data_IF_625091646417
#
_entry.id   IF_625091646417
#
_cell.length_a   1.000
_cell.length_b   1.000
_cell.length_c   1.000
_cell.angle_alpha   90.00
_cell.angle_beta   90.00
_cell.angle_gamma   90.00
#
_symmetry.space_group_name_H-M   'P 1'
#
loop_
_entity.id
_entity.type
_entity.pdbx_description
1 polymer ?
#
# COMPACT_ATOMS: atom_id res chain seq x y z
N UNK A 1 -53.67 6.97 5.84
CA UNK A 1 -54.08 7.34 4.85
C UNK A 1 -54.73 8.86 5.69
N UNK A 2 -54.87 9.92 5.32
CA UNK A 2 -54.95 11.28 5.60
C UNK A 2 -56.27 11.96 5.28
N UNK A 3 -57.09 10.89 4.31
CA UNK A 3 -58.48 11.15 4.19
C UNK A 3 -58.81 9.76 4.15
N UNK A 4 -60.18 9.21 5.23
CA UNK A 4 -60.94 7.78 5.04
C UNK A 4 -62.33 8.43 4.94
N UNK A 5 -62.87 7.24 4.51
CA UNK A 5 -64.17 6.99 4.35
C UNK A 5 -64.76 6.04 5.28
N UNK A 6 -65.53 5.69 6.31
CA UNK A 6 -66.00 4.52 6.97
C UNK A 6 -67.34 4.16 5.82
N UNK A 7 -67.39 2.98 5.68
CA UNK A 7 -68.30 2.11 5.08
C UNK A 7 -69.16 1.55 5.71
N UNK A 8 -68.85 1.46 7.22
CA UNK A 8 -69.17 0.76 8.48
C UNK A 8 -70.57 0.60 8.98
N UNK A 9 -71.31 1.88 8.59
CA UNK A 9 -72.34 2.35 8.93
C UNK A 9 -73.91 1.96 8.46
N UNK A 10 -74.82 1.44 9.46
CA UNK A 10 -75.77 0.90 8.65
C UNK A 10 -76.48 1.79 8.09
N UNK A 11 -77.12 1.45 6.65
CA UNK A 11 -78.02 2.57 5.92
C UNK A 11 -77.76 2.39 4.34
N UNK A 12 -75.68 2.60 4.43
CA UNK A 12 -75.60 2.14 3.25
C UNK A 12 -75.34 3.87 2.86
N UNK A 13 -73.78 4.13 2.16
CA UNK A 13 -73.88 5.19 1.82
C UNK A 13 -73.83 5.71 -0.14
N UNK A 14 -75.18 6.35 -0.23
CA UNK A 14 -75.01 6.65 -1.82
C UNK A 14 -73.68 7.48 -2.48
N UNK A 15 -73.36 6.60 -3.42
CA UNK A 15 -72.27 7.05 -4.05
C UNK A 15 -72.43 8.61 -5.12
N UNK A 16 -72.04 9.57 -5.14
CA UNK A 16 -71.82 10.47 -5.73
C UNK A 16 -70.35 10.78 -6.55
N UNK A 17 -70.48 11.83 -7.36
CA UNK A 17 -69.49 12.41 -8.23
C UNK A 17 -68.61 12.96 -7.03
N UNK A 18 -68.59 13.98 -6.12
CA UNK A 18 -68.17 14.26 -5.13
C UNK A 18 -67.94 12.86 -3.93
N UNK A 19 -68.19 11.75 -3.74
CA UNK A 19 -67.66 10.95 -2.96
C UNK A 19 -66.82 9.68 -3.73
N UNK A 20 -66.80 9.77 -5.34
CA UNK A 20 -65.84 8.99 -5.72
C UNK A 20 -64.14 10.70 -5.74
N UNK A 21 -64.44 11.43 -6.35
CA UNK A 21 -63.26 12.73 -6.10
C UNK A 21 -62.79 12.57 -4.44
N UNK A 22 -63.38 12.33 -3.66
CA UNK A 22 -63.16 11.98 -2.58
C UNK A 22 -62.27 11.48 -2.11
N UNK A 23 -62.45 10.13 -2.65
CA UNK A 23 -61.39 8.76 -3.30
C UNK A 23 -60.25 8.64 -3.65
N UNK A 24 -60.23 9.49 -4.91
CA UNK A 24 -59.26 10.27 -5.92
C UNK A 24 -58.63 10.33 -5.30
N UNK A 25 -59.25 11.67 -4.79
CA UNK A 25 -57.95 12.69 -4.23
C UNK A 25 -57.00 11.65 -2.74
N UNK A 26 -57.70 10.89 -2.00
CA UNK A 26 -57.45 10.53 -1.09
C UNK A 26 -56.06 9.77 -1.12
N UNK A 27 -55.75 9.00 -2.72
CA UNK A 27 -54.67 8.72 -3.13
C UNK A 27 -53.86 8.99 -3.53
N UNK A 28 -53.95 10.19 -4.63
CA UNK A 28 -53.34 11.34 -5.35
C UNK A 28 -52.58 12.14 -4.84
N UNK A 29 -53.08 12.74 -3.89
CA UNK A 29 -52.51 13.88 -2.99
C UNK A 29 -51.56 13.26 -1.82
N UNK A 30 -51.55 12.33 -1.39
CA UNK A 30 -49.89 11.66 -0.68
C UNK A 30 -48.98 11.15 -1.93
N UNK A 31 -49.28 10.67 -3.04
CA UNK A 31 -48.67 10.11 -3.73
C UNK A 31 -47.92 11.43 -4.48
N UNK A 32 -48.29 12.15 -5.11
CA UNK A 32 -47.72 13.59 -5.41
C UNK A 32 -47.05 14.20 -4.58
N UNK A 33 -47.31 14.34 -3.44
CA UNK A 33 -45.75 14.73 -2.38
C UNK A 33 -44.98 13.81 -1.77
N UNK A 34 -45.24 12.44 -2.12
CA UNK A 34 -43.65 11.35 -1.92
C UNK A 34 -42.84 11.97 -4.00
N UNK A 35 -43.99 12.28 -4.85
CA UNK A 35 -42.98 12.05 -5.99
C UNK A 35 -42.38 13.45 -5.70
N UNK A 36 -42.86 14.59 -5.83
CA UNK A 36 -42.52 15.88 -5.63
C UNK A 36 -40.98 16.03 -4.19
N UNK A 37 -41.11 14.70 -3.55
CA UNK A 37 -40.04 14.79 -2.72
C UNK A 37 -38.95 14.07 -3.14
N UNK A 38 -39.25 13.23 -4.37
CA UNK A 38 -38.25 12.27 -4.79
C UNK A 38 -37.67 13.29 -6.23
N UNK A 39 -38.41 14.14 -7.03
CA UNK A 39 -37.65 14.94 -8.09
C UNK A 39 -38.40 14.86 -9.18
N UNK A 40 -37.91 15.61 -10.02
CA UNK A 40 -38.57 15.55 -11.83
C UNK A 40 -37.49 14.57 -12.59
N UNK A 41 -38.14 14.16 -13.87
CA UNK A 41 -37.45 12.97 -14.45
C UNK A 41 -36.32 12.07 -13.83
N UNK A 42 -37.07 10.85 -13.11
CA UNK A 42 -36.78 10.40 -12.33
C UNK A 42 -37.15 8.63 -13.14
N UNK A 43 -36.40 7.74 -13.20
CA UNK A 43 -36.88 6.44 -13.07
C UNK A 43 -37.28 6.14 -12.02
N UNK A 44 -38.71 5.76 -11.52
CA UNK A 44 -39.08 5.01 -10.48
C UNK A 44 -38.81 3.17 -10.60
N UNK A 45 -38.93 2.61 -11.87
CA UNK A 45 -38.78 1.30 -11.91
C UNK A 45 -38.84 0.54 -13.40
N UNK A 46 -38.23 -0.28 -13.81
CA UNK A 46 -38.28 -0.40 -15.03
C UNK A 46 -37.15 0.46 -15.97
N UNK A 47 -37.82 0.60 -17.48
CA UNK A 47 -36.46 1.76 -18.08
C UNK A 47 -35.05 1.16 -17.99
N UNK A 48 -35.38 -0.10 -18.87
CA UNK A 48 -33.91 -1.04 -18.68
C UNK A 48 -34.01 -0.79 -20.11
N UNK A 49 -32.31 -0.48 -20.25
CA UNK A 49 -31.78 -0.49 -21.34
C UNK A 49 -31.26 -2.24 -21.93
N UNK A 50 -32.29 -2.40 -23.58
CA UNK A 50 -32.10 -3.46 -23.90
C UNK A 50 -31.13 -3.04 -25.35
N UNK A 51 -30.44 -2.15 -25.25
CA UNK A 51 -29.84 -2.11 -26.56
C UNK A 51 -30.30 -0.78 -27.90
N UNK A 52 -31.27 -1.79 -28.23
CA UNK A 52 -31.98 -0.59 -29.20
C UNK A 52 -33.34 -0.13 -29.05
N UNK A 53 -33.70 -1.30 -27.88
CA UNK A 53 -35.45 -0.83 -27.46
C UNK A 53 -34.61 -0.61 -25.59
N UNK A 54 -35.72 -0.19 -25.10
CA UNK A 54 -35.75 0.20 -23.45
C UNK A 54 -37.32 -0.45 -23.03
N UNK A 55 -37.14 -1.15 -22.19
CA UNK A 55 -38.20 -1.85 -21.39
C UNK A 55 -39.47 -0.97 -20.87
N UNK A 56 -40.58 -1.48 -20.77
CA UNK A 56 -41.51 -0.48 -19.81
C UNK A 56 -41.16 -0.40 -18.49
N UNK A 57 -41.97 0.62 -17.77
CA UNK A 57 -41.32 1.22 -16.39
C UNK A 57 -42.50 2.18 -16.06
N UNK A 58 -42.13 2.94 -14.63
CA UNK A 58 -42.59 4.20 -14.20
C UNK A 58 -41.35 5.38 -13.84
N UNK A 59 -41.95 6.40 -14.29
CA UNK A 59 -41.14 7.80 -14.60
C UNK A 59 -41.43 8.58 -14.17
N UNK A 60 -40.89 9.78 -13.08
CA UNK A 60 -41.43 11.04 -12.50
C UNK A 60 -41.63 12.26 -13.80
N UNK A 61 -42.69 13.05 -13.96
CA UNK A 61 -42.49 14.43 -14.71
C UNK A 61 -43.49 15.34 -13.57
N UNK A 62 -43.05 16.39 -13.39
CA UNK A 62 -44.03 16.76 -12.67
C UNK A 62 -44.55 17.30 -11.79
N UNK A 63 -43.96 16.55 -11.18
CA UNK A 63 -44.72 15.73 -9.72
C UNK A 63 -45.35 14.63 -9.44
N UNK A 64 -45.73 14.42 -10.73
CA UNK A 64 -46.54 13.18 -11.08
C UNK A 64 -45.85 11.70 -11.70
N UNK A 65 -46.41 10.55 -11.06
CA UNK A 65 -45.76 9.10 -11.92
C UNK A 65 -46.60 8.64 -12.65
N UNK A 66 -45.85 8.88 -13.82
CA UNK A 66 -46.25 8.07 -15.47
C UNK A 66 -45.89 6.91 -15.37
N UNK A 67 -46.60 5.97 -15.91
CA UNK A 67 -46.41 5.09 -16.86
C UNK A 67 -45.58 5.12 -18.04
N UNK A 68 -44.48 4.41 -18.28
CA UNK A 68 -43.36 4.55 -19.64
C UNK A 68 -43.30 3.61 -20.35
N UNK A 69 -44.09 3.63 -21.89
CA UNK A 69 -44.47 3.10 -22.51
C UNK A 69 -42.69 2.57 -23.01
N UNK A 70 -42.09 1.61 -22.61
CA UNK A 70 -41.10 0.95 -23.64
C UNK A 70 -41.03 0.65 -24.88
N UNK A 71 -39.59 0.86 -25.84
CA UNK A 71 -40.07 0.66 -27.74
C UNK A 71 -38.60 1.56 -27.57
N UNK A 72 -38.72 1.53 -29.21
CA UNK A 72 -37.51 1.79 -29.85
C UNK A 72 -36.85 2.94 -29.50
N UNK A 73 -35.60 3.24 -28.83
CA UNK A 73 -34.89 4.65 -28.44
C UNK A 73 -35.58 5.62 -29.14
N UNK A 74 -35.97 6.78 -29.23
CA UNK A 74 -35.87 8.36 -29.57
C UNK A 74 -35.30 9.33 -28.63
N UNK A 75 -34.82 10.18 -29.45
CA UNK A 75 -34.03 11.42 -28.59
C UNK A 75 -35.45 11.98 -27.46
N UNK A 76 -36.72 12.06 -27.44
CA UNK A 76 -37.60 12.49 -26.73
C UNK A 76 -38.13 11.73 -26.13
N UNK A 77 -38.37 11.84 -24.67
CA UNK A 77 -39.85 11.23 -23.80
C UNK A 77 -41.23 12.13 -24.57
N UNK A 78 -42.20 11.95 -24.63
CA UNK A 78 -43.29 12.49 -25.30
C UNK A 78 -44.05 12.13 -24.13
N UNK A 79 -45.07 12.98 -23.62
CA UNK A 79 -46.51 12.30 -22.55
C UNK A 79 -47.83 12.54 -23.53
N UNK A 80 -48.35 11.64 -23.51
CA UNK A 80 -49.67 11.59 -23.95
C UNK A 80 -50.81 11.23 -23.32
N UNK A 81 -52.27 11.73 -23.74
CA UNK A 81 -53.38 11.29 -23.04
C UNK A 81 -54.51 10.51 -23.81
N UNK A 82 -54.55 9.40 -23.37
CA UNK A 82 -55.65 8.53 -23.70
C UNK A 82 -56.96 8.44 -23.32
N UNK A 83 -57.75 9.11 -24.28
CA UNK A 83 -58.95 9.46 -23.61
C UNK A 83 -60.00 7.47 -24.37
N UNK A 84 -60.76 7.40 -22.57
CA UNK A 84 -61.36 6.05 -23.49
C UNK A 84 -62.93 6.56 -23.02
N UNK A 85 -63.99 6.20 -24.09
CA UNK A 85 -65.27 6.74 -24.13
C UNK A 85 -66.19 5.26 -24.32
N UNK A 86 -66.97 5.62 -22.60
CA UNK A 86 -68.20 4.67 -22.57
C UNK A 86 -69.90 5.31 -23.07
N UNK A 87 -70.95 4.36 -23.21
CA UNK A 87 -72.12 4.48 -23.58
C UNK A 87 -72.63 4.51 -22.01
N UNK A 88 -73.46 6.24 -21.67
CA UNK A 88 -74.35 5.83 -21.01
C UNK A 88 -75.46 5.46 -21.13
N UNK A 89 -76.81 5.42 -20.20
CA UNK A 89 -78.02 5.31 -20.23
C UNK A 89 -79.01 5.81 -21.44
N UNK A 90 -78.41 6.78 -21.87
CA UNK A 90 -78.59 7.81 -23.09
C UNK A 90 -78.16 7.55 -24.09
N UNK A 91 -77.91 6.67 -24.50
CA UNK A 91 -77.07 5.63 -25.65
C UNK A 91 -76.12 6.99 -26.27
N UNK A 92 -75.74 7.95 -25.31
CA UNK A 92 -74.72 9.02 -25.78
C UNK A 92 -73.06 8.43 -25.51
N UNK A 93 -72.07 7.99 -26.48
CA UNK A 93 -70.87 8.09 -25.95
C UNK A 93 -69.84 9.23 -25.28
N UNK A 94 -69.52 9.38 -24.28
CA UNK A 94 -68.84 10.53 -23.34
C UNK A 94 -67.20 10.09 -23.09
N UNK A 95 -66.09 10.65 -23.09
CA UNK A 95 -65.00 10.05 -22.82
C UNK A 95 -65.27 10.32 -21.07
N UNK A 96 -65.09 9.51 -20.42
CA UNK A 96 -64.96 8.87 -19.47
C UNK A 96 -63.25 8.28 -18.27
N UNK A 97 -62.65 7.76 -19.11
CA UNK A 97 -61.45 7.75 -18.55
C UNK A 97 -60.43 8.56 -19.77
N UNK A 98 -59.07 8.90 -18.90
CA UNK A 98 -58.63 9.93 -19.63
C UNK A 98 -56.97 9.21 -17.91
N UNK A 99 -56.26 8.45 -18.88
CA UNK A 99 -54.56 7.90 -18.99
C UNK A 99 -53.75 8.57 -19.66
N UNK A 100 -53.07 9.55 -18.89
CA UNK A 100 -51.73 10.25 -19.23
C UNK A 100 -50.51 8.64 -18.98
N UNK A 101 -49.45 8.79 -20.24
CA UNK A 101 -48.53 8.25 -20.27
C UNK A 101 -47.54 8.81 -20.62
N UNK A 102 -46.06 8.31 -20.82
CA UNK A 102 -44.95 8.77 -21.37
C UNK A 102 -44.33 7.62 -22.43
N UNK A 103 -43.86 7.97 -23.45
CA UNK A 103 -43.60 7.19 -24.64
C UNK A 103 -42.64 7.55 -25.04
N UNK A 104 -41.45 7.09 -25.96
CA UNK A 104 -40.42 7.61 -27.20
C UNK A 104 -41.31 8.38 -28.14
N UNK A 105 -40.76 9.87 -28.56
CA UNK A 105 -41.04 10.53 -29.82
C UNK A 105 -39.83 11.24 -30.45
N UNK A 106 -39.92 11.55 -32.02
CA UNK A 106 -38.94 12.18 -32.25
C UNK A 106 -38.63 13.67 -32.39
N UNK A 107 -39.71 13.93 -31.65
CA UNK A 107 -39.86 15.94 -31.57
C UNK A 107 -40.58 15.52 -30.08
N UNK A 108 -40.68 17.01 -28.99
CA UNK A 108 -41.29 17.50 -28.26
C UNK A 108 -42.98 17.57 -28.62
N UNK A 109 -43.81 16.75 -27.42
CA UNK A 109 -45.51 16.80 -27.55
C UNK A 109 -45.74 17.53 -27.16
N UNK A 110 -47.37 18.33 -27.62
CA UNK A 110 -47.79 19.50 -27.68
C UNK A 110 -48.57 19.56 -25.91
N UNK A 111 -48.48 18.49 -25.28
CA UNK A 111 -48.89 18.07 -23.89
C UNK A 111 -47.48 18.24 -22.97
N UNK A 112 -46.53 18.09 -23.63
CA UNK A 112 -44.95 18.36 -22.93
C UNK A 112 -44.30 17.29 -23.44
N UNK A 113 -42.56 17.52 -22.68
CA UNK A 113 -42.21 16.01 -23.08
C UNK A 113 -40.65 16.65 -23.08
N UNK A 114 -39.73 15.51 -22.66
CA UNK A 114 -37.79 16.09 -22.44
C UNK A 114 -37.54 15.05 -22.51
N UNK A 115 -35.90 15.78 -22.98
CA UNK A 115 -35.00 14.81 -24.09
C UNK A 115 -34.29 13.70 -22.90
N UNK A 116 -34.80 12.18 -23.74
CA UNK A 116 -34.00 11.10 -23.20
C UNK A 116 -33.19 11.10 -21.96
N UNK A 117 -31.89 12.17 -22.39
CA UNK A 117 -31.03 12.49 -21.69
C UNK A 117 -31.32 12.95 -20.44
N UNK A 118 -32.14 13.35 -20.37
CA UNK A 118 -32.41 14.28 -19.06
C UNK A 118 -32.93 12.80 -17.66
N UNK A 119 -33.67 12.19 -18.76
CA UNK A 119 -34.04 11.03 -17.85
C UNK A 119 -32.90 10.35 -16.97
N UNK A 120 -33.00 10.28 -15.71
CA UNK A 120 -32.11 9.96 -14.69
C UNK A 120 -32.27 8.48 -14.05
N UNK A 121 -32.10 7.36 -13.80
CA UNK A 121 -32.15 6.96 -12.90
C UNK A 121 -32.19 7.08 -11.53
N UNK A 122 -33.55 6.48 -10.18
CA UNK A 122 -33.65 6.97 -9.28
C UNK A 122 -31.83 6.72 -8.64
N UNK A 123 -31.53 7.34 -8.33
CA UNK A 123 -30.34 7.76 -6.89
C UNK A 123 -30.10 6.46 -6.74
N UNK A 124 -31.29 5.79 -5.82
CA UNK A 124 -31.01 4.99 -4.79
C UNK A 124 -31.61 3.33 -5.53
N UNK A 125 -31.25 3.55 -6.58
CA UNK A 125 -31.57 2.26 -7.08
C UNK A 125 -30.46 1.24 -6.78
N UNK A 126 -30.85 0.29 -5.84
CA UNK A 126 -30.88 -1.27 -4.90
C UNK A 126 -28.85 -1.32 -4.95
N UNK A 127 -28.28 -0.54 -4.50
CA UNK A 127 -27.19 -0.15 -3.89
C UNK A 127 -27.45 0.62 -2.67
N UNK A 128 -27.40 0.47 -1.77
CA UNK A 128 -27.93 0.64 -0.31
C UNK A 128 -26.64 2.31 0.21
N UNK A 129 -26.60 2.83 1.29
CA UNK A 129 -26.02 3.65 2.04
C UNK A 129 -24.87 2.93 1.68
N UNK A 130 -25.02 1.48 2.02
CA UNK A 130 -23.38 0.41 2.52
C UNK A 130 -22.68 0.40 1.30
N UNK A 131 -23.44 0.52 -0.06
CA UNK A 131 -22.72 0.60 -0.81
C UNK A 131 -21.73 1.71 -1.40
N UNK A 132 -22.01 2.78 -0.94
CA UNK A 132 -21.50 3.69 -0.93
C UNK A 132 -20.26 4.24 0.11
N UNK A 133 -20.68 3.19 1.33
CA UNK A 133 -19.62 3.36 2.40
C UNK A 133 -18.82 1.92 2.37
N UNK A 134 -19.36 0.83 1.21
CA UNK A 134 -18.25 0.14 0.93
C UNK A 134 -17.62 0.68 0.12
N UNK A 135 -18.03 1.65 -0.99
CA UNK A 135 -17.02 2.30 -1.97
C UNK A 135 -16.28 2.67 -1.00
N UNK A 136 -16.19 3.91 -0.27
CA UNK A 136 -15.77 4.82 0.68
C UNK A 136 -15.17 4.22 1.64
N UNK A 137 -15.00 3.12 1.50
CA UNK A 137 -14.11 1.71 2.67
C UNK A 137 -12.84 1.26 1.64
N UNK A 138 -13.31 1.14 0.11
CA UNK A 138 -12.64 0.35 -0.50
C UNK A 138 -11.41 1.45 -1.15
N UNK A 139 -12.07 2.90 -1.13
CA UNK A 139 -11.00 3.96 -1.78
C UNK A 139 -10.05 4.72 -0.41
N UNK A 140 -10.69 4.52 0.42
CA UNK A 140 -9.98 4.57 1.81
C UNK A 140 -8.87 3.20 2.24
N UNK A 141 -9.56 1.90 1.84
CA UNK A 141 -8.24 0.72 2.04
C UNK A 141 -7.24 0.87 0.71
N UNK A 142 -8.40 1.48 -0.30
CA UNK A 142 -6.83 1.94 -1.35
C UNK A 142 -5.77 2.56 -1.20
N UNK A 143 -5.98 4.08 -0.64
CA UNK A 143 -5.14 5.03 -0.05
C UNK A 143 -4.27 4.09 0.84
N UNK A 144 -5.06 3.76 2.08
CA UNK A 144 -4.33 3.16 3.14
C UNK A 144 -3.57 1.79 2.81
N UNK A 145 -3.48 0.78 1.91
CA UNK A 145 -3.08 -0.04 1.70
C UNK A 145 -2.27 -0.68 2.28
N UNK A 146 -2.60 -0.88 3.92
CA UNK A 146 -2.41 -2.14 5.06
C UNK A 146 -2.52 -3.21 4.65
N UNK A 147 -2.03 -3.86 5.62
CA UNK A 147 -2.35 -5.29 5.75
C UNK A 147 -3.92 -5.65 6.17
N UNK A 148 -4.41 -6.66 5.30
CA UNK A 148 -5.70 -7.24 5.62
C UNK A 148 -5.60 -6.94 7.44
N UNK A 149 -4.53 -6.95 8.42
CA UNK A 149 -4.70 -7.31 9.77
C UNK A 149 -4.02 -6.53 10.41
N UNK A 150 -4.00 -5.03 10.74
CA UNK A 150 -2.82 -4.42 11.22
C UNK A 150 -3.54 -4.26 12.99
N UNK A 151 -2.21 -3.90 14.19
CA UNK A 151 -2.67 -3.51 15.20
C UNK A 151 -2.54 -2.17 15.01
N UNK A 152 -3.46 -1.39 15.72
CA UNK A 152 -3.48 -0.01 15.46
C UNK A 152 -2.98 0.93 17.07
N UNK A 153 -3.53 0.00 18.18
CA UNK A 153 -3.35 0.12 19.17
C UNK A 153 -3.29 -0.53 20.41
N UNK A 154 -2.29 -0.28 21.23
CA UNK A 154 -2.46 -1.53 22.09
C UNK A 154 -1.55 -2.98 22.10
N UNK A 155 -2.02 -3.90 22.52
CA UNK A 155 -1.64 -5.34 22.15
C UNK A 155 -0.06 -5.55 22.60
N UNK A 156 0.06 -4.63 23.82
CA UNK A 156 1.42 -4.94 23.77
C UNK A 156 1.57 -6.03 24.20
N UNK A 157 2.70 -6.99 23.90
CA UNK A 157 2.94 -8.09 24.87
C UNK A 157 4.08 -7.62 25.71
N UNK A 158 3.66 -8.65 27.01
CA UNK A 158 4.73 -8.38 28.06
C UNK A 158 4.77 -9.63 28.97
N UNK A 159 5.40 -9.45 29.90
CA UNK A 159 6.03 -10.53 30.49
C UNK A 159 5.81 -12.30 30.10
N UNK A 160 7.18 -12.53 28.69
CA UNK A 160 6.99 -13.26 28.36
C UNK A 160 8.23 -14.43 28.94
N UNK A 161 7.66 -15.46 29.65
CA UNK A 161 8.68 -16.53 30.52
C UNK A 161 7.46 -17.88 29.86
N UNK A 162 9.05 -18.10 29.88
CA UNK A 162 9.23 -19.59 29.19
C UNK A 162 8.15 -19.81 27.99
N UNK A 163 7.07 -20.34 27.29
CA UNK A 163 6.30 -20.74 26.29
C UNK A 163 5.00 -19.84 26.52
N UNK A 164 4.62 -18.79 27.76
CA UNK A 164 3.40 -18.30 28.03
C UNK A 164 3.86 -16.16 27.74
N UNK A 165 3.00 -15.55 27.30
CA UNK A 165 2.71 -14.35 27.17
C UNK A 165 2.07 -13.53 27.66
N UNK A 166 2.03 -12.49 28.21
CA UNK A 166 0.55 -11.65 28.40
C UNK A 166 0.65 -10.60 27.05
N UNK A 167 -0.49 -10.23 26.81
CA UNK A 167 -1.15 -9.68 25.63
C UNK A 167 -2.02 -8.46 26.21
N UNK A 168 -1.32 -7.00 26.06
CA UNK A 168 -2.69 -6.59 26.81
C UNK A 168 -4.17 -5.63 25.74
N UNK A 169 -5.00 -5.57 26.86
CA UNK A 169 -6.37 -5.13 25.61
C UNK A 169 -5.72 -3.85 24.42
N UNK A 170 -6.12 -3.85 23.44
CA UNK A 170 -5.97 -2.91 22.52
C UNK A 170 -7.16 -2.66 21.55
N UNK A 171 -6.67 -1.94 20.60
CA UNK A 171 -7.23 -2.36 18.98
C UNK A 171 -6.77 -2.32 17.54
N UNK A 172 -7.60 -3.28 16.87
CA UNK A 172 -7.00 -4.25 15.86
C UNK A 172 -8.10 -3.68 14.31
N UNK A 173 -7.57 -3.48 13.24
CA UNK A 173 -7.78 -4.04 11.93
C UNK A 173 -8.01 -4.87 11.45
N UNK A 174 -9.06 -5.44 10.94
CA UNK A 174 -9.29 -6.43 10.17
C UNK A 174 -10.03 -5.77 8.99
N UNK A 175 -9.53 -5.89 7.68
CA UNK A 175 -9.84 -5.68 6.43
C UNK A 175 -11.24 -4.00 6.36
N UNK A 176 -10.46 -3.19 7.18
CA UNK A 176 -10.72 -1.75 7.41
C UNK A 176 -12.25 -2.04 8.74
N UNK A 177 -12.28 -3.16 9.20
CA UNK A 177 -13.48 -3.24 10.42
C UNK A 177 -12.74 -3.01 11.73
N UNK A 178 -12.75 -1.75 12.42
CA UNK A 178 -12.06 -2.20 13.63
C UNK A 178 -12.87 -2.67 14.38
N UNK A 179 -11.51 -3.64 15.11
CA UNK A 179 -12.21 -4.74 16.22
C UNK A 179 -11.70 -4.55 17.60
N UNK A 180 -12.25 -4.23 18.77
CA UNK A 180 -11.65 -4.61 19.91
C UNK A 180 -10.70 -5.68 20.52
N UNK A 181 -9.68 -6.06 21.09
CA UNK A 181 -8.56 -6.57 21.04
C UNK A 181 -8.86 -6.92 22.80
N UNK A 182 -9.38 -8.20 23.38
CA UNK A 182 -9.56 -8.14 25.13
C UNK A 182 -7.96 -8.38 25.22
N UNK A 183 -7.73 -8.66 26.21
CA UNK A 183 -6.24 -8.79 27.07
C UNK A 183 -6.30 -10.22 26.97
N UNK A 184 -5.03 -11.08 26.78
CA UNK A 184 -4.73 -12.22 26.81
C UNK A 184 -3.48 -12.46 27.96
N UNK A 185 -3.57 -14.24 28.44
CA UNK A 185 -2.55 -14.23 29.17
C UNK A 185 -2.52 -16.06 29.24
N UNK A 186 -1.71 -16.47 28.11
CA UNK A 186 -1.42 -17.90 28.41
C UNK A 186 -0.08 -18.34 27.10
N UNK A 187 0.03 -19.35 26.49
CA UNK A 187 0.90 -19.51 25.54
C UNK A 187 1.15 -18.90 23.94
N UNK A 188 2.25 -18.66 23.33
CA UNK A 188 2.69 -18.00 22.50
C UNK A 188 2.84 -19.51 21.04
N UNK A 189 2.89 -19.68 20.28
CA UNK A 189 2.19 -18.13 19.37
C UNK A 189 0.71 -18.23 19.70
N UNK A 190 -0.28 -16.97 19.94
CA UNK A 190 -1.42 -16.73 20.01
C UNK A 190 -1.88 -16.47 18.76
N UNK A 191 -3.35 -15.97 18.63
CA UNK A 191 -4.09 -16.23 17.00
C UNK A 191 -5.26 -15.19 17.21
N UNK A 192 -5.72 -14.06 17.50
CA UNK A 192 -6.83 -12.99 17.22
C UNK A 192 -7.25 -12.75 16.16
N UNK A 193 -8.35 -13.53 16.05
CA UNK A 193 -9.74 -13.43 15.32
C UNK A 193 -10.27 -12.51 14.43
N UNK A 194 -10.60 -12.25 13.39
CA UNK A 194 -11.91 -11.16 12.95
C UNK A 194 -13.00 -10.89 14.34
N UNK A 195 -13.32 -11.24 15.10
CA UNK A 195 -14.36 -11.50 16.12
C UNK A 195 -14.04 -11.35 17.55
N UNK A 196 -12.94 -10.78 17.62
CA UNK A 196 -11.80 -10.83 18.92
C UNK A 196 -12.07 -11.67 19.81
N UNK A 197 -11.96 -12.73 19.14
CA UNK A 197 -11.59 -14.37 20.15
C UNK A 197 -10.20 -14.79 20.27
N UNK A 198 -9.50 -15.51 20.99
CA UNK A 198 -8.10 -15.43 21.07
C UNK A 198 -8.07 -17.28 20.96
N UNK A 199 -7.40 -18.04 19.87
CA UNK A 199 -6.76 -18.89 19.63
C UNK A 199 -5.64 -19.56 19.85
N UNK A 200 -5.13 -20.60 20.81
CA UNK A 200 -3.36 -21.29 20.33
C UNK A 200 -3.43 -22.09 18.97
N UNK A 201 -4.65 -22.00 18.56
CA UNK A 201 -4.23 -23.30 17.12
C UNK A 201 -4.47 -21.70 16.72
N UNK A 202 -4.36 -21.90 14.89
CA UNK A 202 -3.93 -21.31 13.58
C UNK A 202 -5.53 -21.44 13.17
N UNK A 203 -6.01 -20.21 12.91
CA UNK A 203 -7.78 -20.17 12.35
C UNK A 203 -7.37 -20.88 11.17
N UNK A 204 -8.15 -21.60 10.77
CA UNK A 204 -8.11 -22.38 9.06
C UNK A 204 -9.03 -21.36 8.57
N UNK A 205 -9.67 -20.88 8.74
CA UNK A 205 -10.76 -19.56 7.76
C UNK A 205 -10.44 -18.16 8.65
N UNK A 206 -10.96 -16.91 7.66
CA UNK A 206 -10.63 -15.98 8.44
C UNK A 206 -9.30 -15.14 8.55
N UNK A 207 -9.34 -13.60 8.71
CA UNK A 207 -7.86 -12.93 8.73
C UNK A 207 -7.68 -13.19 10.73
N UNK A 208 -6.56 -13.28 10.73
CA UNK A 208 -5.74 -13.32 11.93
C UNK A 208 -5.08 -12.41 12.11
N UNK A 209 -4.72 -11.86 13.50
CA UNK A 209 -3.09 -11.40 14.30
C UNK A 209 -2.60 -12.65 14.79
N UNK A 210 -1.28 -13.03 13.79
CA UNK A 210 -0.76 -13.60 15.32
C UNK A 210 0.33 -13.33 16.21
N UNK A 211 0.33 -13.40 17.64
CA UNK A 211 1.15 -12.89 18.26
C UNK A 211 1.38 -14.08 18.85
N UNK A 212 3.29 -13.35 18.69
CA UNK A 212 4.56 -14.03 18.55
C UNK A 212 5.66 -13.00 20.21
N UNK A 213 6.44 -13.30 20.59
CA UNK A 213 6.97 -11.99 22.19
C UNK A 213 7.23 -10.79 21.65
N UNK A 214 7.27 -10.74 19.83
CA UNK A 214 7.25 -9.87 19.23
C UNK A 214 6.86 -9.74 17.87
N UNK A 215 5.47 -8.91 18.10
CA UNK A 215 4.27 -9.05 16.91
C UNK A 215 4.89 -7.90 15.78
N UNK A 216 4.40 -8.39 14.35
CA UNK A 216 4.98 -8.28 13.22
C UNK A 216 3.79 -7.40 12.54
N UNK A 217 2.93 -7.33 12.98
CA UNK A 217 1.40 -6.87 12.58
C UNK A 217 1.76 -5.14 13.46
N UNK A 218 2.33 -4.30 13.65
CA UNK A 218 2.37 -3.58 14.42
C UNK A 218 2.02 -2.45 13.25
N UNK A 219 1.47 -1.35 13.35
CA UNK A 219 0.76 -0.41 12.43
C UNK A 219 2.24 0.27 12.38
N UNK A 220 3.09 0.21 12.67
CA UNK A 220 4.83 1.00 12.65
C UNK A 220 5.32 0.09 11.83
N UNK A 221 5.54 -1.00 11.89
CA UNK A 221 5.72 -2.12 11.25
C UNK A 221 5.37 -2.41 9.63
N UNK A 222 4.09 -2.30 9.42
CA UNK A 222 3.03 -2.27 8.51
C UNK A 222 3.86 -0.97 7.36
N UNK A 223 4.09 -0.05 8.35
CA UNK A 223 3.78 1.24 7.81
C UNK A 223 5.44 1.04 7.13
N UNK A 224 6.44 0.47 7.89
CA UNK A 224 7.57 0.50 6.98
C UNK A 224 7.75 -0.49 5.93
N UNK A 225 7.09 -1.73 6.31
CA UNK A 225 7.40 -2.30 4.96
C UNK A 225 6.74 -1.43 3.88
N UNK A 226 5.48 -0.63 3.68
CA UNK A 226 4.82 -0.11 2.87
C UNK A 226 5.53 1.25 2.34
N UNK A 227 6.60 2.33 3.14
CA UNK A 227 7.21 3.10 2.76
C UNK A 227 8.36 2.67 1.91
N UNK A 228 9.06 1.55 2.15
CA UNK A 228 10.17 1.00 1.28
C UNK A 228 10.18 0.53 0.32
N UNK A 229 10.81 0.54 -0.87
CA UNK A 229 10.23 -0.22 -2.31
C UNK A 229 11.25 -1.05 -1.88
N UNK A 230 11.26 -2.02 -3.47
CA UNK A 230 11.73 -3.26 -3.44
C UNK A 230 13.15 -2.48 -4.27
N UNK A 231 14.27 -3.49 -3.24
CA UNK A 231 15.76 -2.66 -3.87
C UNK A 231 16.21 -1.61 -3.28
N UNK A 232 15.69 -1.12 -2.07
CA UNK A 232 16.32 0.00 -1.25
C UNK A 232 16.73 -0.87 0.13
N UNK A 233 18.18 -0.12 0.59
CA UNK A 233 18.98 -0.49 0.90
C UNK A 233 18.75 0.07 2.20
N UNK A 234 18.14 -0.13 4.08
CA UNK A 234 17.95 0.41 4.80
C UNK A 234 19.34 0.18 5.71
N UNK A 235 19.84 1.00 6.46
CA UNK A 235 20.69 0.93 7.62
C UNK A 235 20.92 0.79 8.66
N UNK A 236 20.37 -0.01 10.11
CA UNK A 236 20.12 -0.24 11.37
C UNK A 236 21.05 -0.94 12.06
N UNK A 237 20.62 -0.47 13.43
CA UNK A 237 21.33 -1.29 14.39
C UNK A 237 20.48 -2.52 14.97
N UNK A 238 20.68 -3.51 14.39
CA UNK A 238 19.57 -4.61 15.06
C UNK A 238 20.30 -5.62 15.43
N UNK A 239 19.50 -6.11 16.24
CA UNK A 239 19.83 -7.41 17.07
C UNK A 239 19.82 -8.63 16.06
N UNK A 240 21.08 -9.46 16.29
CA UNK A 240 20.99 -10.43 15.72
C UNK A 240 20.24 -11.56 15.48
N UNK A 241 18.76 -11.71 16.44
CA UNK A 241 17.66 -12.81 16.61
C UNK A 241 16.72 -12.50 15.73
N UNK A 242 16.93 -11.26 15.13
CA UNK A 242 15.52 -10.77 14.09
C UNK A 242 16.05 -10.93 12.65
N UNK A 243 16.98 -11.50 12.43
CA UNK A 243 16.73 -12.33 11.21
C UNK A 243 17.26 -13.92 11.30
N UNK A 244 16.81 -14.28 10.13
CA UNK A 244 17.10 -16.05 10.51
C UNK A 244 18.54 -15.78 9.92
N UNK A 245 19.43 -16.67 10.80
CA UNK A 245 20.38 -16.96 11.03
C UNK A 245 21.04 -17.76 9.40
N UNK A 246 20.36 -18.10 8.91
CA UNK A 246 20.85 -19.27 7.58
C UNK A 246 20.54 -18.61 6.28
N UNK A 247 19.55 -18.15 6.37
CA UNK A 247 18.40 -17.02 5.05
C UNK A 247 18.46 -15.82 5.34
N UNK A 248 18.91 -15.48 6.33
CA UNK A 248 19.19 -13.91 6.29
C UNK A 248 17.79 -13.17 6.41
N UNK A 249 16.42 -13.62 6.53
CA UNK A 249 15.63 -13.26 6.29
C UNK A 249 14.89 -12.65 7.73
N UNK A 250 14.50 -11.43 8.00
CA UNK A 250 13.53 -10.93 8.81
C UNK A 250 12.73 -11.26 9.35
N UNK A 251 12.53 -11.78 10.46
CA UNK A 251 11.66 -12.05 11.57
C UNK A 251 10.56 -11.40 12.06
N UNK A 252 9.59 -11.23 12.62
CA UNK A 252 8.58 -10.49 13.51
C UNK A 252 8.58 -8.88 12.85
N UNK A 253 8.96 -8.11 13.78
CA UNK A 253 9.18 -6.56 13.45
C UNK A 253 10.29 -6.25 11.97
N UNK A 254 10.61 -7.07 11.26
CA UNK A 254 11.36 -6.56 10.53
C UNK A 254 10.81 -8.09 9.20
N UNK A 255 9.60 -8.71 9.57
CA UNK A 255 9.15 -9.61 8.27
C UNK A 255 9.20 -9.00 6.68
N UNK A 256 9.05 -9.22 5.79
CA UNK A 256 9.00 -8.51 4.65
C UNK A 256 10.35 -8.08 4.18
N UNK A 257 11.68 -8.11 5.20
CA UNK A 257 12.93 -8.12 4.97
C UNK A 257 14.20 -8.78 4.64
N UNK A 258 15.24 -8.88 4.29
CA UNK A 258 16.53 -9.76 4.56
C UNK A 258 17.57 -8.78 4.59
N UNK A 259 18.62 -9.66 5.60
CA UNK A 259 20.11 -9.08 5.41
C UNK A 259 20.60 -8.98 3.98
N UNK A 260 21.06 -7.94 3.34
CA UNK A 260 21.97 -7.72 2.51
C UNK A 260 22.80 -8.89 2.10
N UNK A 261 22.99 -9.45 1.24
CA UNK A 261 23.94 -10.29 0.85
C UNK A 261 24.86 -9.61 0.37
N UNK A 262 24.47 -8.73 -0.45
CA UNK A 262 26.21 -8.01 -1.27
C UNK A 262 26.32 -6.62 -0.75
N UNK A 263 25.90 -6.43 0.40
CA UNK A 263 26.76 -5.28 1.54
C UNK A 263 26.98 -6.12 2.70
N UNK A 264 27.24 -7.38 3.25
CA UNK A 264 27.83 -8.13 4.34
C UNK A 264 29.73 -7.69 4.57
N UNK A 265 29.97 -7.29 5.32
CA UNK A 265 31.25 -7.11 5.44
C UNK A 265 31.83 -5.94 4.70
N UNK A 266 30.62 -4.72 3.77
CA UNK A 266 31.35 -4.22 2.87
C UNK A 266 31.22 -2.65 3.48
N UNK A 267 32.24 -1.62 2.83
CA UNK A 267 32.07 -0.14 2.96
C UNK A 267 31.11 -0.28 1.41
N UNK A 268 29.81 1.12 1.69
CA UNK A 268 29.33 1.64 0.78
C UNK A 268 30.33 2.69 0.50
N UNK A 269 30.40 2.40 -1.30
CA UNK A 269 30.91 3.57 -1.89
C UNK A 269 29.69 4.30 -3.02
N UNK A 270 30.25 5.76 -3.28
CA UNK A 270 28.63 6.41 -4.02
C UNK A 270 29.13 5.79 -5.43
N UNK A 271 28.31 5.56 -6.34
CA UNK A 271 27.87 5.72 -7.36
C UNK A 271 28.24 6.76 -8.40
N UNK A 272 29.07 6.58 -9.34
CA UNK A 272 29.41 7.83 -10.06
C UNK A 272 28.91 8.03 -11.38
N UNK A 273 28.29 9.30 -11.53
CA UNK A 273 27.24 9.69 -13.35
C UNK A 273 28.37 10.69 -13.56
N UNK A 274 28.74 10.96 -13.41
CA UNK A 274 30.06 12.18 -13.72
C UNK A 274 30.70 11.89 -15.07
N UNK A 275 31.50 12.32 -16.11
CA UNK A 275 32.76 12.62 -17.00
C UNK A 275 33.56 12.87 -16.29
N UNK A 276 33.57 14.12 -15.44
CA UNK A 276 34.98 15.16 -15.29
C UNK A 276 35.43 13.98 -13.13
N UNK A 277 36.07 12.69 -13.20
CA UNK A 277 36.80 12.28 -12.30
C UNK A 277 37.65 13.49 -11.94
N UNK A 278 37.61 13.89 -10.45
CA UNK A 278 38.82 14.81 -10.41
C UNK A 278 40.39 13.82 -10.06
N UNK A 279 41.37 13.84 -10.33
CA UNK A 279 42.29 13.13 -10.42
C UNK A 279 42.40 12.45 -8.62
N UNK A 280 42.66 11.10 -8.98
CA UNK A 280 43.25 10.58 -7.60
C UNK A 280 41.89 9.92 -6.81
N UNK A 281 40.64 10.57 -7.65
CA UNK A 281 39.46 10.11 -6.70
C UNK A 281 38.16 9.11 -7.86
N UNK A 282 38.54 9.00 -9.02
CA UNK A 282 37.86 8.44 -10.26
C UNK A 282 38.22 7.01 -10.51
N UNK A 283 37.61 6.28 -10.46
CA UNK A 283 38.02 4.80 -10.72
C UNK A 283 36.61 4.16 -11.70
N UNK A 284 37.02 4.14 -13.29
CA UNK A 284 36.03 3.11 -13.73
C UNK A 284 34.91 1.95 -13.37
N UNK A 285 35.21 1.95 -12.21
CA UNK A 285 34.63 0.43 -11.68
C UNK A 285 33.51 1.30 -10.74
N UNK A 286 33.36 2.13 -10.35
CA UNK A 286 32.59 3.48 -9.76
C UNK A 286 31.33 3.59 -10.75
N UNK A 287 31.18 3.31 -12.01
CA UNK A 287 30.10 3.80 -12.61
C UNK A 287 29.14 2.01 -12.87
N UNK A 288 29.39 1.38 -12.45
CA UNK A 288 28.72 0.04 -12.25
C UNK A 288 28.37 0.02 -11.24
N UNK A 289 26.99 -0.45 -11.00
CA UNK A 289 26.15 -0.36 -9.76
C UNK A 289 26.89 -2.13 -9.17
N UNK A 290 27.11 -2.25 -8.47
CA UNK A 290 27.22 -3.95 -7.90
C UNK A 290 29.08 -3.93 -7.98
N UNK A 291 29.74 -3.37 -8.20
CA UNK A 291 31.23 -3.58 -8.50
C UNK A 291 32.05 -3.43 -6.88
N UNK A 292 32.91 -4.80 -7.09
CA UNK A 292 33.26 -4.74 -5.67
C UNK A 292 35.02 -4.29 -5.44
N UNK A 293 35.52 -4.05 -4.50
CA UNK A 293 36.65 -3.85 -4.05
C UNK A 293 37.27 -4.08 -3.23
N UNK A 294 38.70 -3.68 -2.80
CA UNK A 294 39.47 -3.27 -1.55
C UNK A 294 39.99 -4.73 -1.03
N UNK A 295 40.70 -4.60 -0.08
CA UNK A 295 41.23 -5.44 0.77
C UNK A 295 41.51 -5.19 2.28
N UNK A 296 40.93 -6.09 3.34
CA UNK A 296 41.29 -5.86 4.64
C UNK A 296 42.20 -5.77 5.03
N UNK A 297 43.18 -6.58 4.49
CA UNK A 297 44.90 -6.68 5.05
C UNK A 297 45.92 -6.09 3.34
N UNK A 298 47.12 -5.13 3.53
CA UNK A 298 47.67 -5.33 2.80
C UNK A 298 49.26 -5.46 3.70
N UNK A 299 50.33 -6.33 2.38
CA UNK A 299 51.70 -6.47 2.57
C UNK A 299 52.04 -5.42 1.99
N UNK A 300 53.12 -4.63 2.35
CA UNK A 300 54.06 -3.83 1.17
C UNK A 300 54.90 -4.84 0.46
N UNK A 301 55.28 -4.39 -0.59
CA UNK A 301 56.07 -5.30 -1.11
C UNK A 301 57.33 -4.22 -1.96
N UNK A 302 58.40 -4.82 -2.55
CA UNK A 302 59.53 -4.11 -3.25
C UNK A 302 58.97 -3.42 -3.28
N UNK A 303 58.04 -2.99 -4.78
CA UNK A 303 57.70 -1.89 -5.32
C UNK A 303 56.89 -0.80 -4.91
N UNK A 304 56.43 -1.36 -3.34
CA UNK A 304 55.95 -0.07 -2.59
C UNK A 304 57.45 0.81 -1.45
N UNK A 305 58.50 0.37 -1.57
CA UNK A 305 59.34 0.98 -0.86
C UNK A 305 60.29 2.35 -1.88
N UNK A 306 60.15 3.52 -0.97
CA UNK A 306 60.56 4.73 -1.45
C UNK A 306 62.30 4.32 -1.74
N UNK A 307 62.65 4.80 -3.11
CA UNK A 307 63.66 4.68 -3.73
C UNK A 307 64.89 5.46 -2.58
N UNK A 308 65.66 4.75 -2.04
CA UNK A 308 66.72 5.11 -1.28
C UNK A 308 68.04 4.36 -1.66
N UNK A 309 68.85 5.42 -1.41
CA UNK A 309 70.65 4.91 -1.47
C UNK A 309 71.33 4.71 -0.27
N UNK A 310 72.20 4.25 -0.12
CA UNK A 310 73.37 3.60 1.17
C UNK A 310 74.46 4.45 0.11
N UNK A 311 75.08 6.14 0.86
CA UNK A 311 75.84 5.93 0.30
C UNK A 311 77.33 5.01 1.01
N UNK A 312 78.41 4.67 0.43
CA UNK A 312 79.54 3.81 0.68
C UNK A 312 80.54 4.69 0.23
N UNK A 313 81.48 5.07 1.32
CA UNK A 313 82.55 5.30 1.29
C UNK A 313 83.94 4.70 1.30
N UNK A 314 84.26 3.73 -0.13
CA UNK A 314 85.49 3.07 0.20
C UNK A 314 86.65 3.77 0.43
N UNK A 315 87.63 3.69 1.31
CA UNK A 315 88.81 4.69 1.86
C UNK A 315 89.46 3.73 0.08
N UNK A 316 89.68 5.24 -0.42
CA UNK A 316 90.61 4.87 -1.83
C UNK A 316 92.19 4.96 -1.40
N UNK A 317 92.67 4.02 -1.59
CA UNK A 317 94.46 3.53 -1.41
C UNK A 317 94.57 4.13 -2.40
N UNK A 318 95.09 5.53 -2.56
CA UNK A 318 95.59 6.20 -3.47
C UNK A 318 97.04 5.72 -3.32
N UNK A 319 97.27 4.78 -4.17
CA UNK A 319 98.77 4.21 -4.48
C UNK A 319 99.04 4.43 -5.88
N UNK A 320 99.87 5.90 -5.84
CA UNK A 320 100.19 6.33 -6.47
C UNK A 320 101.37 5.29 -6.63
N UNK A 321 101.51 4.66 -7.34
CA UNK A 321 103.03 3.24 -7.21
C UNK A 321 104.13 4.40 -7.54
N UNK A 322 105.03 4.42 -6.30
CA UNK A 322 106.35 5.16 -5.97
C UNK A 322 106.93 4.50 -4.90
N UNK A 323 106.36 2.91 -4.54
CA UNK A 323 107.51 2.36 -4.03
C UNK A 323 107.81 2.63 -2.26
N UNK A 324 107.22 1.55 -1.43
CA UNK A 324 107.14 1.15 -0.42
C UNK A 324 106.01 0.19 0.54
N UNK A 325 106.13 -0.89 0.47
CA UNK A 325 104.79 -1.85 1.29
C UNK A 325 104.73 -0.80 3.02
N UNK A 326 104.24 -0.12 2.36
CA UNK A 326 103.56 0.14 4.26
C UNK A 326 102.57 -0.17 4.12
N UNK A 327 102.66 -2.04 5.07
CA UNK A 327 101.76 -2.52 5.88
C UNK A 327 101.45 -1.14 6.99
N UNK A 328 100.39 -0.58 7.17
CA UNK A 328 99.78 0.32 8.19
C UNK A 328 99.49 -0.75 9.37
N UNK A 329 100.64 -1.41 10.10
CA UNK A 329 100.28 -1.46 11.12
C UNK A 329 99.94 -0.65 12.47
N UNK A 330 98.67 -0.54 12.05
CA UNK A 330 98.12 -0.06 13.40
C UNK A 330 98.62 -1.22 14.86
N UNK A 331 99.81 -0.43 15.68
CA UNK A 331 99.47 -0.85 16.92
C UNK A 331 98.56 -0.60 17.95
N UNK A 332 97.82 -1.59 18.14
CA UNK A 332 96.95 -1.99 18.36
C UNK A 332 97.27 -3.14 19.77
N UNK A 333 97.70 -2.82 21.05
CA UNK A 333 97.98 -4.13 22.35
C UNK A 333 96.79 -4.86 21.95
N UNK A 334 97.53 -6.28 21.42
CA UNK A 334 96.85 -7.66 21.12
C UNK A 334 96.12 -7.95 22.45
N UNK A 335 94.48 -7.93 21.85
CA UNK A 335 93.27 -8.91 22.27
C UNK A 335 92.79 -8.81 20.64
N UNK A 336 93.27 -9.89 20.29
CA UNK A 336 92.93 -10.48 18.90
C UNK A 336 91.66 -10.33 18.90
N UNK A 337 91.33 -9.31 17.62
CA UNK A 337 90.02 -9.53 16.98
C UNK A 337 89.76 -7.81 15.72
N UNK A 338 90.49 -7.70 15.38
CA UNK A 338 90.44 -6.70 14.25
C UNK A 338 89.38 -7.78 13.50
N UNK A 339 88.19 -7.74 13.65
CA UNK A 339 87.01 -7.83 12.53
C UNK A 339 86.66 -6.39 11.58
N UNK A 340 87.18 -6.17 10.71
CA UNK A 340 86.94 -5.46 9.82
C UNK A 340 85.48 -5.61 9.53
N UNK A 341 84.20 -5.22 10.24
CA UNK A 341 82.73 -5.38 9.97
C UNK A 341 82.11 -4.55 8.92
N UNK A 342 81.53 -5.56 8.14
CA UNK A 342 80.44 -5.48 7.22
C UNK A 342 80.81 -4.92 6.09
N UNK A 343 80.14 -5.06 4.91
CA UNK A 343 78.73 -5.21 4.81
C UNK A 343 77.93 -5.90 4.27
N UNK A 344 76.50 -6.65 4.69
CA UNK A 344 75.48 -6.88 4.23
C UNK A 344 74.49 -6.24 4.17
N UNK A 345 74.04 -5.90 2.63
CA UNK A 345 72.58 -5.37 2.68
C UNK A 345 72.21 -6.18 2.25
N UNK A 346 70.97 -5.88 3.60
CA UNK A 346 69.87 -6.68 4.06
C UNK A 346 68.61 -6.88 2.95
N UNK A 347 68.08 -7.62 4.08
CA UNK A 347 66.64 -8.02 3.41
C UNK A 347 65.76 -7.00 2.58
N UNK A 348 65.19 -6.92 1.62
CA UNK A 348 64.14 -5.97 1.18
C UNK A 348 62.63 -6.78 1.15
N UNK A 349 61.99 -6.36 1.92
CA UNK A 349 60.73 -6.49 1.79
C UNK A 349 60.06 -7.58 2.12
N UNK A 350 58.78 -8.45 2.90
CA UNK A 350 57.47 -7.38 3.08
C UNK A 350 57.12 -8.04 4.74
N UNK A 351 57.76 -8.37 5.69
CA UNK A 351 56.59 -8.41 7.12
C UNK A 351 55.49 -9.23 6.66
N UNK A 352 54.81 -8.76 7.95
CA UNK A 352 53.32 -9.01 8.47
C UNK A 352 52.29 -8.22 8.05
N UNK A 353 51.44 -8.41 7.34
CA UNK A 353 50.23 -7.63 6.85
C UNK A 353 49.77 -6.63 7.89
N UNK A 354 49.26 -5.88 7.12
CA UNK A 354 48.59 -4.48 8.64
C UNK A 354 47.08 -4.46 7.81
N UNK A 355 47.07 -3.79 8.68
CA UNK A 355 45.20 -3.55 8.87
C UNK A 355 45.20 -2.26 7.49
N UNK A 356 44.40 -2.75 6.93
CA UNK A 356 43.97 -1.38 5.82
C UNK A 356 42.63 -1.04 6.06
N UNK A 357 41.78 -1.49 7.09
CA UNK A 357 40.20 -0.84 7.30
C UNK A 357 40.62 0.27 8.17
N UNK A 358 39.77 1.33 7.91
CA UNK A 358 39.95 2.71 8.56
C UNK A 358 38.58 2.10 10.02
N UNK A 359 38.70 3.18 11.23
CA UNK A 359 37.71 3.00 11.81
C UNK A 359 36.31 2.72 11.84
N UNK A 360 35.47 1.76 11.81
CA UNK A 360 34.39 1.38 12.11
C UNK A 360 33.28 1.02 12.47
N UNK A 361 32.60 1.06 12.59
CA UNK A 361 30.93 0.22 13.37
C UNK A 361 30.55 -1.04 12.33
N UNK A 362 29.90 -1.67 13.28
CA UNK A 362 29.52 -2.63 12.73
C UNK A 362 28.26 -2.16 12.54
N UNK A 363 26.89 -2.30 11.33
CA UNK A 363 25.47 -2.17 10.95
C UNK A 363 25.41 -2.97 10.47
N UNK A 364 23.74 -3.13 10.47
CA UNK A 364 22.92 -3.87 9.60
C UNK A 364 22.58 -3.73 8.06
N UNK A 365 23.29 -3.80 7.14
CA UNK A 365 21.94 -3.63 5.68
C UNK A 365 21.40 -4.66 5.50
N UNK A 366 20.08 -3.84 5.73
CA UNK A 366 18.77 -4.75 4.85
C UNK A 366 17.99 -4.33 3.85
N UNK A 367 17.17 -5.37 3.25
CA UNK A 367 16.62 -5.01 1.89
C UNK A 367 15.17 -5.04 1.83
N UNK A 368 14.59 -4.62 1.11
CA UNK A 368 12.88 -5.14 0.91
C UNK A 368 12.88 -6.69 0.66
N UNK A 369 12.29 -7.58 0.72
CA UNK A 369 12.02 -8.63 -0.33
C UNK A 369 10.19 -8.26 -1.29
#
# INVERSE_FOLDING_TARGET
MNKKIDFSQAGGLYIYEDTLDFLQTAYSLPIDAVISAIGDKIILSGVVDQGANTSAGWITYNGEALPFLGGLKAPYIIIENIAESEQFDDAQQRSVYSTRRAKFGNVVGVLGGFAFAELKPFPFKGASINSSLNTIQTVLKSIINFEDAVILDGCIVSNVVGADMEVSAGIIMFSGNVVISPAYNGAFPAYLNELGVWSTDIPVTGLYVKFDPYTSQRYKDVMRRFNHQSGEIIMSRVLSDRFDAVTGIGKWEWLGFKLSSSMRGRAPVGYWFGANGAVNLYDAGYRVMGTIGGFNTTVLTVGNLAPHTHPWDTPESTDALGGTNYVASSNSPSGSGRNSLHSAVGTTGEGDPFDNRQPFEIVAYIETI
#
